data_IF_066456769337
#
_entry.id   IF_066456769337
#
_cell.length_a   1.000
_cell.length_b   1.000
_cell.length_c   1.000
_cell.angle_alpha   90.00
_cell.angle_beta   90.00
_cell.angle_gamma   90.00
#
_symmetry.space_group_name_H-M   'P 1'
#
loop_
_entity.id
_entity.type
_entity.pdbx_description
1 polymer ?
#
# COMPACT_ATOMS: atom_id res chain seq x y z
N UNK A 1 15.50 30.21 -7.89
CA UNK A 1 14.72 28.96 -7.25
C UNK A 1 14.66 28.25 -8.47
N UNK A 2 14.70 26.74 -8.12
CA UNK A 2 14.38 26.31 -9.71
C UNK A 2 12.70 26.16 -9.63
N UNK A 3 12.55 26.81 -11.16
CA UNK A 3 11.76 26.35 -11.32
C UNK A 3 10.86 25.45 -12.68
N UNK A 4 10.27 24.85 -12.66
CA UNK A 4 9.83 23.99 -13.61
C UNK A 4 9.26 24.64 -14.90
N UNK A 5 10.63 24.74 -15.63
CA UNK A 5 10.42 25.72 -17.33
C UNK A 5 9.41 24.89 -18.28
N UNK A 6 8.80 24.03 -17.92
CA UNK A 6 7.96 23.03 -18.93
C UNK A 6 6.91 22.15 -18.03
N UNK A 7 5.51 21.90 -18.78
CA UNK A 7 4.91 20.80 -18.07
C UNK A 7 4.85 19.70 -18.53
N UNK A 8 5.28 18.73 -17.14
CA UNK A 8 5.43 17.49 -17.01
C UNK A 8 4.18 16.92 -18.32
N UNK A 9 4.38 15.66 -19.69
CA UNK A 9 3.63 15.11 -20.01
C UNK A 9 3.04 14.38 -19.41
N UNK A 10 1.39 13.93 -19.90
CA UNK A 10 0.67 12.80 -18.59
C UNK A 10 2.09 11.39 -19.12
N UNK A 11 2.09 11.16 -19.84
CA UNK A 11 3.09 9.61 -20.09
C UNK A 11 4.47 9.95 -19.51
N UNK A 12 4.33 11.07 -19.07
CA UNK A 12 6.18 11.33 -18.15
C UNK A 12 5.89 11.08 -16.89
N UNK A 13 4.88 11.92 -16.38
CA UNK A 13 4.13 11.87 -14.96
C UNK A 13 3.27 10.40 -14.75
N UNK A 14 2.66 9.87 -15.56
CA UNK A 14 2.14 8.47 -15.16
C UNK A 14 3.26 7.28 -15.43
N UNK A 15 4.12 7.24 -15.88
CA UNK A 15 5.58 6.57 -15.78
C UNK A 15 5.91 6.67 -14.47
N UNK A 16 6.21 8.07 -13.80
CA UNK A 16 6.90 8.04 -12.39
C UNK A 16 5.74 7.33 -11.44
N UNK A 17 4.74 7.90 -11.53
CA UNK A 17 3.36 7.51 -10.37
C UNK A 17 3.66 5.88 -10.59
N UNK A 18 3.41 4.97 -11.61
CA UNK A 18 2.86 3.30 -11.66
C UNK A 18 4.45 2.88 -11.02
N UNK A 19 5.52 3.10 -10.87
CA UNK A 19 6.98 2.37 -10.49
C UNK A 19 7.26 3.15 -8.74
N UNK A 20 5.98 3.68 -8.51
CA UNK A 20 6.63 4.49 -6.80
C UNK A 20 4.91 4.19 -6.27
N UNK A 21 3.53 4.35 -6.64
CA UNK A 21 2.55 4.42 -6.09
C UNK A 21 1.35 2.92 -6.18
N UNK A 22 2.23 2.00 -6.35
CA UNK A 22 1.47 0.50 -6.15
C UNK A 22 1.63 0.20 -4.61
N UNK A 23 0.31 0.34 -4.41
CA UNK A 23 -0.32 -0.52 -2.90
C UNK A 23 0.17 -2.20 -2.54
N UNK A 24 0.75 -2.48 -1.52
CA UNK A 24 0.95 -3.78 -1.81
C UNK A 24 -0.05 -4.30 -0.45
N UNK A 25 -0.42 -6.08 -1.51
CA UNK A 25 -1.59 -5.77 0.01
C UNK A 25 -0.85 -6.30 1.42
N UNK A 26 -1.64 -6.49 2.14
CA UNK A 26 -1.18 -6.60 3.58
C UNK A 26 -1.29 -8.31 3.57
N UNK A 27 -0.04 -8.66 4.44
CA UNK A 27 0.25 -9.77 5.29
C UNK A 27 -0.63 -10.31 6.06
N UNK A 28 -1.92 -11.35 5.60
CA UNK A 28 -3.03 -11.79 6.42
C UNK A 28 -2.39 -13.16 6.81
N UNK A 29 -2.08 -13.67 7.82
CA UNK A 29 -2.14 -14.59 9.01
C UNK A 29 -3.66 -15.37 9.21
N UNK A 30 -3.79 -17.01 9.50
CA UNK A 30 -4.85 -17.03 10.00
C UNK A 30 -4.80 -17.12 11.72
N UNK A 31 -5.82 -16.91 12.39
CA UNK A 31 -5.87 -17.09 13.66
C UNK A 31 -6.23 -18.26 14.56
N UNK A 32 -5.03 -18.88 15.15
CA UNK A 32 -5.60 -20.24 15.52
C UNK A 32 -6.54 -20.57 16.85
N UNK A 33 -7.63 -19.83 17.29
CA UNK A 33 -8.70 -19.46 17.65
C UNK A 33 -9.86 -19.63 16.88
N UNK A 34 -10.18 -18.29 16.72
CA UNK A 34 -11.43 -18.23 15.74
C UNK A 34 -11.01 -18.74 14.08
N UNK A 35 -10.05 -18.79 13.40
CA UNK A 35 -9.87 -18.57 11.90
C UNK A 35 -10.01 -17.99 10.27
N UNK A 36 -10.34 -16.35 11.49
CA UNK A 36 -10.02 -15.62 10.88
C UNK A 36 -8.66 -14.79 10.16
N UNK A 37 -8.96 -14.18 9.28
CA UNK A 37 -7.24 -14.07 8.90
C UNK A 37 -7.28 -12.58 9.63
N UNK A 38 -5.46 -12.66 9.93
CA UNK A 38 -5.10 -11.09 11.03
C UNK A 38 -3.95 -10.77 10.92
N UNK A 39 -3.47 -9.59 11.22
CA UNK A 39 -2.30 -9.01 10.58
C UNK A 39 -1.30 -9.86 11.77
N UNK A 40 -0.27 -10.09 11.33
CA UNK A 40 1.00 -10.63 12.16
C UNK A 40 1.55 -9.42 13.65
N UNK A 41 1.53 -9.75 14.27
CA UNK A 41 1.78 -8.71 15.35
C UNK A 41 0.64 -8.04 16.18
N UNK A 42 -0.56 -8.42 15.41
CA UNK A 42 -1.89 -7.82 16.16
C UNK A 42 -2.68 -8.29 16.72
N UNK A 43 -3.21 -8.28 17.97
CA UNK A 43 -4.20 -8.89 18.57
C UNK A 43 -5.39 -9.02 17.62
N UNK A 44 -6.31 -10.66 17.84
CA UNK A 44 -7.28 -10.41 16.54
C UNK A 44 -8.17 -9.60 17.32
N UNK A 45 -8.85 -9.09 16.10
CA UNK A 45 -10.17 -7.86 16.54
C UNK A 45 -11.82 -9.02 16.89
N UNK A 46 -11.80 -9.53 16.34
CA UNK A 46 -12.81 -10.43 17.08
C UNK A 46 -13.06 -11.24 18.69
N UNK A 47 -12.14 -10.95 19.29
CA UNK A 47 -11.54 -11.11 20.46
C UNK A 47 -10.88 -10.27 20.87
N UNK A 48 -11.68 -9.28 21.70
CA UNK A 48 -11.03 -8.00 22.48
C UNK A 48 -11.52 -8.60 24.08
#
# INVERSE_FOLDING_TARGET
MAVPKRKTSKARRDKRRASNIKMKAPNLIECPQCHEPNVPHRVCASRN
#
